data_IF_671871653643
#
_entry.id   IF_671871653643
#
_cell.length_a   1.000
_cell.length_b   1.000
_cell.length_c   1.000
_cell.angle_alpha   90.00
_cell.angle_beta   90.00
_cell.angle_gamma   90.00
#
_symmetry.space_group_name_H-M   'P 1'
#
loop_
_entity.id
_entity.type
_entity.pdbx_description
1 polymer ?
#
# COMPACT_ATOMS: atom_id res chain seq x y z
N UNK A 1 -5.19 -6.17 21.95
CA UNK A 1 -3.89 -5.73 21.31
C UNK A 1 -3.42 -4.93 21.73
N UNK A 2 -1.85 -4.55 21.28
CA UNK A 2 -1.18 -3.37 21.36
C UNK A 2 -0.39 -3.21 20.08
N UNK A 3 -0.46 -1.58 19.64
CA UNK A 3 -0.20 -1.56 18.64
C UNK A 3 1.15 -0.55 18.92
N UNK A 4 2.40 -1.10 18.20
CA UNK A 4 3.54 0.24 18.52
C UNK A 4 3.30 1.07 17.21
N UNK A 5 3.58 2.62 17.99
CA UNK A 5 3.35 3.49 16.98
C UNK A 5 4.35 2.51 15.83
N UNK A 6 3.93 2.78 14.80
CA UNK A 6 4.62 2.78 13.35
C UNK A 6 4.82 0.99 12.87
N UNK A 7 3.95 0.23 13.50
CA UNK A 7 3.51 -1.26 12.92
C UNK A 7 2.78 -1.56 12.19
N UNK A 8 3.21 -1.83 11.41
CA UNK A 8 1.75 -2.24 10.07
C UNK A 8 1.14 -3.79 10.76
N UNK A 9 -0.14 -3.69 10.58
CA UNK A 9 -0.34 -5.08 10.61
C UNK A 9 -1.25 -5.79 9.75
N UNK A 10 -1.23 -6.79 9.64
CA UNK A 10 -1.90 -7.59 8.18
C UNK A 10 -2.45 -8.80 8.84
N UNK A 11 -3.76 -9.30 8.46
CA UNK A 11 -4.70 -10.15 8.28
C UNK A 11 -5.63 -10.56 7.15
N UNK A 12 -5.16 -11.64 7.01
CA UNK A 12 -6.76 -12.71 6.12
C UNK A 12 -7.23 -13.15 6.61
N UNK A 13 -8.62 -13.39 6.32
CA UNK A 13 -9.52 -14.21 6.69
C UNK A 13 -9.32 -15.48 5.74
N UNK A 14 -9.23 -16.48 6.55
CA UNK A 14 -9.09 -17.51 5.65
C UNK A 14 -10.27 -18.82 6.13
N UNK A 15 -11.14 -18.11 6.16
CA UNK A 15 -12.21 -19.16 6.92
C UNK A 15 -13.40 -18.96 5.83
N UNK A 16 -14.44 -19.85 5.50
CA UNK A 16 -15.51 -19.77 4.80
C UNK A 16 -16.44 -18.86 5.25
N UNK A 17 -16.82 -19.04 6.55
CA UNK A 17 -17.66 -17.54 6.79
C UNK A 17 -17.12 -16.26 7.06
N UNK A 18 -18.07 -15.55 7.67
CA UNK A 18 -18.08 -14.00 7.18
C UNK A 18 -17.17 -13.55 8.42
N UNK A 19 -15.98 -12.64 8.21
CA UNK A 19 -15.77 -11.88 9.22
C UNK A 19 -16.27 -10.38 9.45
N UNK A 20 -16.43 -10.54 10.77
CA UNK A 20 -17.06 -9.00 11.19
C UNK A 20 -15.94 -8.35 12.00
N UNK A 21 -15.62 -6.77 11.13
CA UNK A 21 -14.90 -6.30 11.80
C UNK A 21 -15.00 -5.30 12.19
N UNK A 22 -14.44 -4.50 13.19
CA UNK A 22 -14.31 -2.92 13.56
C UNK A 22 -13.13 -2.80 13.08
N UNK A 23 -13.12 -1.47 11.66
CA UNK A 23 -11.84 -0.64 11.51
C UNK A 23 -12.28 0.48 12.17
N UNK A 24 -11.16 1.15 12.99
CA UNK A 24 -10.76 2.41 13.62
C UNK A 24 -9.90 2.78 12.62
N UNK A 25 -10.38 4.10 12.12
CA UNK A 25 -9.18 5.25 10.86
C UNK A 25 -8.78 6.20 12.12
N UNK A 26 -7.46 6.84 11.60
CA UNK A 26 -7.11 8.12 12.09
C UNK A 26 -7.88 9.13 12.18
N UNK A 27 -7.89 10.31 12.39
CA UNK A 27 -9.10 11.60 12.56
C UNK A 27 -9.08 11.49 11.22
N UNK A 28 -10.55 12.46 11.17
CA UNK A 28 -10.57 13.02 9.46
C UNK A 28 -9.75 13.88 8.71
N UNK A 29 -8.87 14.40 10.11
CA UNK A 29 -7.83 15.73 9.50
C UNK A 29 -6.50 15.42 9.17
N UNK A 30 -5.96 13.76 9.02
CA UNK A 30 -5.55 13.07 8.93
C UNK A 30 -4.45 13.28 7.72
N UNK A 31 -3.50 13.69 7.50
CA UNK A 31 -2.99 13.49 6.43
C UNK A 31 -1.77 12.43 6.19
N UNK A 32 -1.16 11.90 7.20
CA UNK A 32 -0.58 10.61 7.16
C UNK A 32 -0.49 9.38 7.23
N UNK A 33 -1.59 9.41 5.92
CA UNK A 33 -1.61 7.69 5.22
C UNK A 33 -0.63 7.13 5.04
N UNK A 34 -0.23 6.01 6.09
CA UNK A 34 1.29 5.25 4.92
C UNK A 34 0.51 3.96 4.14
N UNK A 35 1.54 3.44 3.20
CA UNK A 35 1.31 2.33 2.88
C UNK A 35 2.51 1.16 3.34
N UNK A 36 2.81 -0.09 3.51
CA UNK A 36 3.49 -0.51 3.96
C UNK A 36 4.64 -1.41 2.81
N UNK A 37 4.93 -0.15 2.25
CA UNK A 37 6.21 -0.48 1.16
C UNK A 37 7.33 0.57 1.15
N UNK A 38 8.17 -0.40 1.06
CA UNK A 38 9.57 0.31 1.63
C UNK A 38 10.07 1.39 0.42
N UNK A 39 10.35 2.61 0.77
CA UNK A 39 11.10 3.56 -0.37
C UNK A 39 12.21 2.77 -1.54
N UNK A 40 12.31 2.76 -2.59
CA UNK A 40 13.22 2.91 -3.13
C UNK A 40 14.83 3.29 -3.22
N UNK A 41 14.69 4.57 -2.27
CA UNK A 41 15.58 5.31 -2.47
C UNK A 41 16.47 5.11 -1.21
N UNK A 42 15.80 4.85 0.05
CA UNK A 42 16.25 5.05 1.60
C UNK A 42 15.89 3.73 2.34
N UNK A 43 15.31 2.90 1.96
CA UNK A 43 15.07 1.48 2.56
C UNK A 43 13.70 1.72 3.51
N UNK A 44 13.17 3.39 3.75
CA UNK A 44 12.67 3.57 4.66
C UNK A 44 10.87 2.53 4.60
N UNK A 45 10.90 1.81 5.62
CA UNK A 45 9.58 1.35 5.74
C UNK A 45 8.00 2.07 5.83
N UNK A 46 7.78 2.23 4.60
CA UNK A 46 6.63 2.55 4.40
C UNK A 46 6.37 3.96 3.32
N UNK A 47 5.51 4.09 2.65
CA UNK A 47 5.07 5.56 1.96
C UNK A 47 4.06 6.39 2.70
N UNK A 48 4.02 7.41 2.39
CA UNK A 48 3.18 8.40 2.80
C UNK A 48 2.34 8.36 1.41
N UNK A 49 0.68 8.35 1.33
CA UNK A 49 -0.03 8.64 0.47
C UNK A 49 0.15 10.06 0.05
N UNK A 50 0.25 11.18 -1.22
CA UNK A 50 -0.56 12.62 -0.90
C UNK A 50 -2.18 12.36 -1.91
N UNK A 51 -2.56 12.83 -1.50
CA UNK A 51 -4.36 12.50 -2.15
C UNK A 51 -4.46 13.77 -3.20
N UNK A 52 -3.31 13.68 -3.64
CA UNK A 52 -3.38 15.32 -4.70
C UNK A 52 -4.28 15.15 -6.26
N UNK A 53 -4.00 15.39 -7.06
CA UNK A 53 -4.70 15.36 -8.64
C UNK A 53 -4.16 13.27 -9.42
N UNK A 54 -3.05 13.57 -8.56
CA UNK A 54 -2.99 11.94 -8.88
C UNK A 54 -1.70 11.48 -7.98
N UNK A 55 -1.94 10.16 -7.35
CA UNK A 55 -1.53 9.61 -6.23
C UNK A 55 0.17 9.52 -6.46
N UNK A 56 0.62 9.82 -4.99
CA UNK A 56 1.97 10.33 -5.26
C UNK A 56 2.34 9.91 -3.77
N UNK A 57 3.15 8.80 -3.82
CA UNK A 57 3.90 8.37 -2.91
C UNK A 57 4.83 8.65 -2.08
N UNK A 58 5.25 9.99 -1.00
CA UNK A 58 6.30 10.39 -0.08
C UNK A 58 6.84 9.93 0.79
N UNK A 59 8.12 9.97 0.34
CA UNK A 59 9.02 8.94 1.50
C UNK A 59 9.07 10.19 2.86
N UNK A 60 8.34 9.58 3.96
CA UNK A 60 8.85 10.77 5.26
C UNK A 60 9.95 10.74 5.68
N UNK A 61 11.25 9.86 5.33
CA UNK A 61 12.85 9.99 5.63
C UNK A 61 13.25 10.63 4.91
N UNK A 62 13.34 10.32 3.14
CA UNK A 62 14.50 11.49 2.74
C UNK A 62 13.14 12.54 2.23
N UNK A 63 12.00 12.17 1.46
CA UNK A 63 10.97 13.01 1.35
C UNK A 63 11.43 12.89 -0.59
N UNK A 64 11.74 11.62 -0.52
CA UNK A 64 11.31 11.52 -2.21
C UNK A 64 10.30 11.35 -2.63
N UNK A 65 9.84 11.35 -4.01
CA UNK A 65 8.61 11.19 -4.51
C UNK A 65 8.25 10.46 -5.57
N UNK A 66 7.13 9.49 -5.26
CA UNK A 66 7.30 8.36 -6.26
C UNK A 66 5.44 8.38 -6.64
N UNK A 67 5.82 8.39 -8.46
CA UNK A 67 4.50 8.45 -8.81
C UNK A 67 4.48 7.02 -9.66
N UNK A 68 3.26 6.18 -8.77
CA UNK A 68 2.88 4.68 -9.63
C UNK A 68 2.64 5.12 -10.82
N UNK A 69 3.11 3.79 -11.46
CA UNK A 69 2.70 3.73 -13.32
C UNK A 69 1.64 3.03 -13.55
N UNK A 70 0.28 2.71 -14.79
CA UNK A 70 -0.23 1.52 -14.62
C UNK A 70 0.95 0.29 -14.91
N UNK A 71 -0.47 -0.48 -14.67
CA UNK A 71 -0.04 -1.97 -14.69
C UNK A 71 0.84 -2.26 -15.73
N UNK A 72 1.95 -2.97 -15.72
CA UNK A 72 3.27 -3.01 -16.60
C UNK A 72 2.58 -4.27 -17.58
N UNK A 73 1.92 -5.21 -17.14
CA UNK A 73 1.96 -6.02 -17.98
C UNK A 73 0.26 -5.89 -18.81
N UNK A 74 -0.26 -4.91 -18.70
CA UNK A 74 -1.91 -4.71 -19.17
C UNK A 74 -2.28 -3.43 -19.74
N UNK A 75 -1.61 -2.27 -19.08
CA UNK A 75 -1.52 -0.73 -19.02
C UNK A 75 -2.64 -0.61 -17.73
N UNK A 76 -3.38 -0.70 -17.32
CA UNK A 76 -5.01 -0.47 -16.71
C UNK A 76 -4.04 0.22 -15.55
N UNK A 77 -4.71 1.11 -15.16
CA UNK A 77 -4.40 2.18 -13.57
C UNK A 77 -4.99 1.29 -12.16
N UNK A 78 -5.76 0.39 -12.51
CA UNK A 78 -6.76 0.02 -11.36
C UNK A 78 -5.87 -0.68 -10.71
N UNK A 79 -4.48 -0.43 -10.11
CA UNK A 79 -3.13 -0.97 -8.73
C UNK A 79 -4.15 -1.13 -7.84
N UNK A 80 -3.89 -2.17 -6.62
CA UNK A 80 -4.64 -2.15 -5.39
C UNK A 80 -3.54 -2.83 -4.54
N UNK A 81 -2.85 -2.38 -3.64
CA UNK A 81 -2.30 -2.81 -2.49
C UNK A 81 -2.90 -4.27 -1.84
N UNK A 82 -2.47 -5.09 -1.80
CA UNK A 82 -2.87 -6.45 -1.12
C UNK A 82 -2.09 -7.38 -0.49
N UNK A 83 -2.43 -8.63 0.21
CA UNK A 83 -1.27 -9.15 0.88
C UNK A 83 -1.19 -10.57 -0.01
N UNK A 84 0.04 -11.14 0.05
CA UNK A 84 0.29 -12.17 -0.68
C UNK A 84 -0.35 -13.50 0.16
N UNK A 85 0.30 -14.57 -0.27
CA UNK A 85 -0.55 -15.68 0.71
C UNK A 85 0.51 -15.80 1.93
N UNK A 86 1.82 -15.30 1.91
CA UNK A 86 2.92 -15.30 2.72
C UNK A 86 2.81 -14.10 3.97
N UNK A 87 1.44 -13.51 3.63
CA UNK A 87 1.38 -12.12 4.11
C UNK A 87 1.99 -10.87 3.81
N UNK A 88 2.59 -10.90 2.89
CA UNK A 88 3.62 -9.51 2.96
C UNK A 88 2.80 -8.78 1.57
N UNK A 89 2.87 -7.31 1.89
CA UNK A 89 2.38 -6.60 1.23
C UNK A 89 2.93 -6.58 -0.40
N UNK A 90 2.10 -6.58 -1.55
CA UNK A 90 1.80 -6.93 -2.83
C UNK A 90 0.85 -5.84 -3.42
N UNK A 91 1.09 -5.43 -4.71
CA UNK A 91 0.39 -4.86 -5.49
C UNK A 91 0.01 -5.66 -6.56
N UNK A 92 -1.06 -5.87 -6.79
CA UNK A 92 -2.26 -6.69 -7.69
C UNK A 92 -3.02 -6.05 -8.37
N UNK A 93 -3.27 -6.00 -9.47
CA UNK A 93 -4.04 -5.19 -10.47
C UNK A 93 -5.01 -6.03 -10.81
N UNK A 94 -6.23 -5.09 -10.67
CA UNK A 94 -7.59 -5.58 -10.53
C UNK A 94 -8.09 -6.33 -11.88
N UNK A 95 -7.41 -5.92 -13.11
CA UNK A 95 -7.69 -6.59 -14.43
C UNK A 95 -7.19 -7.64 -14.80
N UNK A 96 -5.50 -7.82 -14.88
CA UNK A 96 -5.17 -8.72 -15.59
C UNK A 96 -5.06 -9.85 -14.21
N UNK A 97 -4.68 -9.19 -12.63
CA UNK A 97 -4.56 -10.11 -12.18
C UNK A 97 -3.08 -10.40 -11.46
N UNK A 98 -2.29 -9.59 -12.60
CA UNK A 98 -0.46 -9.47 -12.40
C UNK A 98 -0.31 -8.98 -10.74
N UNK A 99 1.20 -9.77 -10.08
CA UNK A 99 1.08 -9.49 -9.05
C UNK A 99 2.76 -8.58 -9.45
N UNK A 100 3.11 -7.80 -8.03
CA UNK A 100 4.54 -7.38 -8.02
C UNK A 100 4.44 -7.04 -6.33
N UNK A 101 5.84 -7.30 -6.08
CA UNK A 101 6.24 -7.19 -5.01
C UNK A 101 6.70 -5.54 -4.27
N UNK A 102 6.46 -4.58 -5.05
CA UNK A 102 5.98 -3.11 -5.12
C UNK A 102 5.78 -2.32 -6.05
N UNK A 103 4.82 -1.63 -5.29
CA UNK A 103 4.03 -0.52 -6.60
C UNK A 103 5.30 -0.27 -7.55
N UNK A 104 4.75 -0.44 -8.98
CA UNK A 104 5.80 -0.02 -10.11
C UNK A 104 5.31 1.64 -10.36
N UNK A 105 7.08 1.75 -10.32
CA UNK A 105 6.75 3.44 -10.35
C UNK A 105 7.39 3.76 -12.01
N UNK A 106 6.72 5.10 -11.98
CA UNK A 106 7.75 5.70 -13.24
C UNK A 106 8.80 6.04 -13.02
N UNK A 107 9.36 6.15 -14.15
CA UNK A 107 11.38 6.02 -13.87
C UNK A 107 11.43 7.57 -14.52
#
# INVERSE_FOLDING_TARGET
MRFAPGDFQSGKNEATNDLVVIALGAPRDSEDVRIPFACPTCDHDGLRIDPSENVTLVCPDCGDEHVPRACPDCGHDDLRAALSECAQPIVVCSNCRAEFESPPLQT
#
